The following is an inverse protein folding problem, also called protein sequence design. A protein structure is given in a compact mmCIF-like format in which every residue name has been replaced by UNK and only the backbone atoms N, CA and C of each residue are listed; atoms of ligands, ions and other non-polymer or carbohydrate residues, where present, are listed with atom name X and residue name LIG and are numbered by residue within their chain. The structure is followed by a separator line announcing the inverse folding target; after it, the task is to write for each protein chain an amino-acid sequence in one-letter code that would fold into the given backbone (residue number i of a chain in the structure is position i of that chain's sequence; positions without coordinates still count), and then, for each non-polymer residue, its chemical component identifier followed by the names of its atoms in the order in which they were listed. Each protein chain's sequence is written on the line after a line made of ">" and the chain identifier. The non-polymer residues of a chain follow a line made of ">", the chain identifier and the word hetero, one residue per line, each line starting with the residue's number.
data_IF_895100159579
#
_entry.id   IF_895100159579
#
_cell.length_a   1.000
_cell.length_b   1.000
_cell.length_c   1.000
_cell.angle_alpha   90.00
_cell.angle_beta   90.00
_cell.angle_gamma   90.00
#
_symmetry.space_group_name_H-M   'P 1'
#
loop_
_entity.id
_entity.type
_entity.pdbx_description
1 polymer ?
#
# COMPACT_ATOMS: atom_id res chain seq x y z
N UNK A 1 -10.35 -13.88 -55.80
CA UNK A 1 -9.03 -13.48 -55.70
C UNK A 1 -9.87 -12.09 -54.85
N UNK A 2 -11.24 -11.49 -55.23
CA UNK A 2 -11.48 -10.20 -54.03
C UNK A 2 -11.51 -10.79 -52.88
N UNK A 3 -12.10 -11.77 -52.47
CA UNK A 3 -12.48 -12.48 -51.15
C UNK A 3 -11.27 -12.62 -50.46
N UNK A 4 -10.25 -12.99 -51.11
CA UNK A 4 -8.67 -13.57 -50.45
C UNK A 4 -7.83 -12.30 -50.02
N UNK A 5 -8.68 -10.93 -50.79
CA UNK A 5 -7.59 -9.28 -50.50
C UNK A 5 -8.69 -8.96 -49.59
N UNK A 6 -9.96 -9.14 -49.41
CA UNK A 6 -10.31 -8.81 -47.94
C UNK A 6 -9.82 -9.27 -46.66
N UNK A 7 -9.96 -11.14 -47.05
CA UNK A 7 -9.13 -11.77 -45.18
C UNK A 7 -8.13 -11.18 -45.06
N UNK A 8 -7.19 -10.98 -45.78
CA UNK A 8 -5.55 -10.66 -45.90
C UNK A 8 -5.55 -8.63 -44.96
N UNK A 9 -6.51 -7.96 -45.76
CA UNK A 9 -6.72 -6.78 -44.98
C UNK A 9 -7.45 -7.10 -43.75
N UNK A 10 -8.30 -7.44 -43.38
CA UNK A 10 -8.97 -8.10 -42.16
C UNK A 10 -8.02 -8.69 -41.32
N UNK A 11 -6.83 -9.34 -41.53
CA UNK A 11 -6.07 -10.23 -40.82
C UNK A 11 -4.92 -8.72 -40.23
N UNK A 12 -4.86 -7.97 -41.69
CA UNK A 12 -3.64 -7.04 -41.44
C UNK A 12 -4.36 -5.52 -40.25
N UNK A 13 -5.95 -5.46 -40.53
CA UNK A 13 -6.11 -4.57 -39.53
C UNK A 13 -6.10 -4.90 -37.92
N UNK A 14 -6.57 -6.44 -37.99
CA UNK A 14 -6.48 -7.08 -36.38
C UNK A 14 -4.77 -7.16 -35.91
N UNK A 15 -4.36 -7.14 -36.73
CA UNK A 15 -2.30 -7.36 -36.26
C UNK A 15 -2.04 -6.10 -36.11
N UNK A 16 -2.43 -4.83 -36.86
CA UNK A 16 -2.46 -3.48 -36.38
C UNK A 16 -2.84 -3.03 -35.35
N UNK A 17 -3.92 -3.61 -35.02
CA UNK A 17 -4.90 -3.64 -33.60
C UNK A 17 -4.51 -3.85 -32.23
N UNK A 18 -3.78 -5.00 -32.48
CA UNK A 18 -3.66 -5.75 -31.44
C UNK A 18 -1.52 -5.56 -31.32
N UNK A 19 -1.16 -4.65 -32.86
CA UNK A 19 0.28 -4.38 -32.00
C UNK A 19 0.36 -3.17 -31.52
N UNK A 20 -0.91 -2.53 -32.25
CA UNK A 20 -1.18 -0.85 -31.08
C UNK A 20 -1.19 -1.33 -29.62
N UNK A 21 -2.32 -2.15 -29.12
CA UNK A 21 -2.60 -2.20 -28.11
C UNK A 21 -1.82 -2.94 -27.41
N UNK A 22 -0.72 -3.79 -28.14
CA UNK A 22 0.24 -4.20 -27.46
C UNK A 22 1.66 -2.93 -27.29
N UNK A 23 1.95 -1.83 -27.99
CA UNK A 23 2.58 -0.74 -27.57
C UNK A 23 2.12 -0.11 -26.35
N UNK A 24 0.43 -0.30 -26.62
CA UNK A 24 -0.06 1.24 -25.43
C UNK A 24 -0.07 0.24 -24.64
N UNK A 25 -0.27 -0.93 -23.90
CA UNK A 25 0.11 -1.47 -22.51
C UNK A 25 1.67 -1.83 -22.14
N UNK A 26 2.42 -1.95 -22.88
CA UNK A 26 3.82 -2.11 -22.93
C UNK A 26 4.61 0.06 -22.16
N UNK A 27 3.73 0.66 -22.64
CA UNK A 27 3.98 2.16 -22.26
C UNK A 27 3.37 2.56 -20.88
N UNK A 28 1.98 1.81 -20.88
CA UNK A 28 1.03 1.71 -19.97
C UNK A 28 2.16 1.13 -18.41
N UNK A 29 2.62 0.06 -18.46
CA UNK A 29 3.80 -0.84 -17.93
C UNK A 29 4.97 0.05 -17.26
N UNK A 30 5.52 0.65 -18.25
CA UNK A 30 7.12 1.44 -18.42
C UNK A 30 6.29 2.71 -17.28
N UNK A 31 4.95 3.12 -17.18
CA UNK A 31 4.81 4.56 -17.07
C UNK A 31 4.21 4.12 -15.17
N UNK A 32 3.51 2.69 -14.93
CA UNK A 32 4.04 2.01 -13.55
C UNK A 32 4.98 2.14 -12.84
N UNK A 33 5.76 1.47 -13.60
CA UNK A 33 7.20 1.53 -13.18
C UNK A 33 7.92 2.45 -12.43
N UNK A 34 7.65 3.61 -13.62
CA UNK A 34 8.27 5.16 -12.95
C UNK A 34 7.65 5.53 -11.90
N UNK A 35 6.10 5.43 -11.67
CA UNK A 35 5.03 5.86 -11.06
C UNK A 35 6.39 5.14 -9.12
N UNK A 36 5.75 3.31 -9.33
CA UNK A 36 6.27 3.30 -8.06
C UNK A 36 7.87 3.77 -7.43
N UNK A 37 8.81 3.89 -8.73
CA UNK A 37 10.50 4.36 -8.24
C UNK A 37 10.00 5.85 -7.61
N UNK A 38 8.66 6.01 -8.17
CA UNK A 38 8.86 7.72 -7.54
C UNK A 38 7.99 7.71 -6.26
N UNK A 39 7.58 6.76 -6.12
CA UNK A 39 6.62 6.77 -4.85
C UNK A 39 7.70 5.88 -4.03
N UNK A 40 8.18 4.90 -4.11
CA UNK A 40 9.55 4.28 -3.14
C UNK A 40 10.52 5.63 -2.88
N UNK A 41 11.04 6.29 -4.33
CA UNK A 41 12.20 7.41 -3.72
C UNK A 41 12.17 8.22 -2.55
N UNK A 42 10.52 8.86 -2.84
CA UNK A 42 9.48 9.98 -2.13
C UNK A 42 9.79 9.32 -0.58
N UNK A 43 9.24 7.98 -0.27
CA UNK A 43 9.56 7.16 0.76
C UNK A 43 10.33 7.48 1.36
N UNK A 44 11.79 6.81 0.99
CA UNK A 44 13.08 6.47 1.18
C UNK A 44 13.27 8.09 1.37
N UNK A 45 13.48 9.09 0.69
CA UNK A 45 14.12 10.29 0.99
C UNK A 45 13.05 10.73 2.11
N UNK A 46 11.98 10.97 2.51
CA UNK A 46 11.54 11.41 3.60
C UNK A 46 11.36 10.38 4.77
N UNK A 47 11.75 9.36 4.67
CA UNK A 47 12.54 8.78 5.66
C UNK A 47 13.66 8.63 6.07
N UNK A 48 14.56 9.34 5.42
CA UNK A 48 16.35 9.61 5.77
C UNK A 48 16.33 11.05 5.94
N UNK A 49 15.27 11.91 5.65
CA UNK A 49 15.02 13.41 5.61
C UNK A 49 15.10 13.26 7.48
N UNK A 50 16.63 13.42 8.73
CA UNK A 50 16.13 13.13 9.55
C UNK A 50 15.76 14.14 10.53
N UNK A 51 15.03 15.12 9.74
CA UNK A 51 14.29 16.27 10.72
C UNK A 51 13.01 16.66 9.92
N UNK A 52 11.43 16.13 10.06
CA UNK A 52 10.61 16.73 10.25
C UNK A 52 9.31 16.65 10.72
N UNK A 53 8.58 17.62 10.59
CA UNK A 53 7.08 18.43 11.49
C UNK A 53 5.86 18.20 11.58
N UNK A 54 4.96 17.41 12.39
CA UNK A 54 3.57 18.13 11.99
C UNK A 54 2.99 19.07 12.66
N UNK A 55 2.38 20.23 12.81
CA UNK A 55 1.65 21.03 12.92
C UNK A 55 0.71 20.97 13.60
N UNK A 56 0.49 21.02 14.89
CA UNK A 56 -0.94 20.72 15.85
C UNK A 56 -1.90 22.49 16.07
N UNK A 57 -2.75 22.64 15.45
CA UNK A 57 -3.49 23.71 15.21
C UNK A 57 -3.67 24.88 16.30
N UNK A 58 -2.91 24.64 17.58
CA UNK A 58 -3.01 25.49 18.80
C UNK A 58 -2.09 26.19 19.07
N UNK A 59 -2.54 27.64 18.38
CA UNK A 59 -1.81 29.33 19.02
C UNK A 59 -0.60 29.66 17.97
N UNK A 60 -0.92 30.80 17.09
CA UNK A 60 -0.19 31.69 16.59
C UNK A 60 1.27 31.47 15.84
N UNK A 61 1.12 30.61 14.83
CA UNK A 61 2.30 30.15 14.15
C UNK A 61 1.43 30.80 12.89
N UNK A 62 2.35 31.84 12.34
CA UNK A 62 1.56 32.01 11.09
C UNK A 62 1.18 31.67 9.90
N UNK A 63 0.01 31.49 9.92
CA UNK A 63 -0.82 30.56 9.09
C UNK A 63 -0.09 30.35 7.78
N UNK A 64 0.69 29.70 6.99
CA UNK A 64 1.19 29.77 5.56
C UNK A 64 -0.60 29.18 4.65
N UNK A 65 -0.91 30.28 4.23
CA UNK A 65 -2.32 30.28 3.59
C UNK A 65 -2.10 29.39 2.29
N UNK A 66 -0.77 28.90 2.01
CA UNK A 66 -1.36 28.68 0.29
C UNK A 66 -0.16 26.89 0.71
N UNK A 67 -1.03 25.95 -0.35
CA UNK A 67 -0.12 24.97 -0.75
C UNK A 67 0.21 24.98 -1.77
N UNK A 68 1.49 24.75 -0.97
CA UNK A 68 3.05 24.75 -1.94
C UNK A 68 3.11 23.64 -3.51
N UNK A 69 3.89 23.77 -4.00
CA UNK A 69 3.55 22.68 -5.13
C UNK A 69 4.08 21.32 -4.59
N UNK A 70 5.57 21.75 -3.97
CA UNK A 70 5.97 19.96 -3.00
C UNK A 70 4.99 19.75 -2.15
N UNK A 71 4.25 20.61 -1.38
CA UNK A 71 3.51 19.77 -0.24
C UNK A 71 2.22 19.06 -1.27
N UNK A 72 1.66 20.15 -2.35
CA UNK A 72 0.32 18.99 -3.20
C UNK A 72 1.37 17.81 -3.69
N UNK A 73 2.08 17.68 -4.29
CA UNK A 73 3.20 16.49 -4.81
C UNK A 73 3.12 15.27 -3.77
N UNK A 74 3.44 15.88 -2.35
CA UNK A 74 4.30 15.15 -1.05
C UNK A 74 2.88 14.20 -0.81
N UNK A 75 1.67 15.05 -1.21
CA UNK A 75 0.42 14.57 -0.33
C UNK A 75 -0.16 13.01 -1.10
N UNK A 76 0.16 13.46 -2.51
CA UNK A 76 -0.45 12.45 -3.34
C UNK A 76 0.47 11.11 -3.27
N UNK A 77 1.88 12.00 -3.63
CA UNK A 77 2.45 10.62 -3.41
C UNK A 77 2.32 9.52 -2.07
N UNK A 78 2.02 10.21 -0.80
CA UNK A 78 2.03 9.24 0.45
C UNK A 78 0.74 8.85 0.42
N UNK A 79 -0.59 9.36 -0.12
CA UNK A 79 -1.91 8.93 -0.42
C UNK A 79 -1.91 7.93 -1.86
N UNK A 80 -1.24 8.02 -2.34
CA UNK A 80 -0.78 7.19 -3.58
C UNK A 80 -0.05 5.61 -3.34
N UNK A 81 0.50 5.66 -1.47
CA UNK A 81 1.13 4.67 -0.70
C UNK A 81 0.00 4.02 -0.12
N UNK A 82 -0.61 4.96 0.64
CA UNK A 82 -1.04 4.69 1.42
C UNK A 82 -2.96 4.41 1.62
N UNK A 83 -3.65 5.28 0.67
CA UNK A 83 -4.94 5.45 0.68
C UNK A 83 -5.42 6.70 0.99
N UNK A 84 -6.29 7.62 1.28
CA UNK A 84 -6.83 8.11 2.29
C UNK A 84 -7.39 7.79 3.53
N UNK A 85 -6.57 8.21 4.92
CA UNK A 85 -7.42 7.83 6.25
C UNK A 85 -8.73 8.42 6.56
N UNK A 86 -9.31 7.50 7.55
CA UNK A 86 -10.64 7.67 7.81
C UNK A 86 -10.60 8.43 9.18
N UNK A 87 -9.52 8.08 10.19
CA UNK A 87 -9.12 8.74 11.35
C UNK A 87 -8.55 10.14 11.03
N UNK A 88 -8.96 11.16 12.15
CA UNK A 88 -8.05 12.53 11.64
C UNK A 88 -7.15 12.78 12.71
N UNK A 89 -7.18 12.43 13.83
CA UNK A 89 -6.08 12.37 15.53
C UNK A 89 -5.88 10.84 15.46
N UNK A 90 -4.92 10.39 14.89
CA UNK A 90 -4.33 9.64 15.70
C UNK A 90 -2.84 8.93 15.69
N UNK A 91 -2.06 8.69 16.56
CA UNK A 91 -0.55 8.16 16.19
C UNK A 91 -0.61 6.17 16.04
N UNK A 92 -1.34 5.81 16.73
CA UNK A 92 -1.54 4.71 16.57
C UNK A 92 -1.94 3.67 15.24
N UNK A 93 -2.59 4.12 14.02
CA UNK A 93 -3.29 3.84 12.94
C UNK A 93 -3.16 5.01 12.37
N UNK A 94 -3.46 4.67 10.95
CA UNK A 94 -3.29 5.10 9.90
C UNK A 94 -4.28 6.60 10.21
N UNK A 95 -3.62 7.41 9.56
CA UNK A 95 -4.75 8.85 10.14
C UNK A 95 -4.37 10.43 9.33
N UNK A 96 -4.85 11.66 9.10
CA UNK A 96 -4.39 12.75 8.49
C UNK A 96 -3.24 13.36 9.33
N UNK A 97 -3.50 12.74 10.83
CA UNK A 97 -2.15 13.36 11.34
C UNK A 97 -0.73 12.44 10.94
N UNK A 98 -0.60 11.26 11.12
CA UNK A 98 0.53 10.79 10.22
C UNK A 98 0.37 10.80 8.86
N UNK A 99 -0.62 11.50 7.99
CA UNK A 99 -0.30 11.54 6.84
C UNK A 99 0.49 13.00 6.76
N UNK A 100 0.06 13.87 7.71
CA UNK A 100 0.86 15.72 7.70
C UNK A 100 2.57 15.27 7.87
N UNK A 101 2.49 14.36 9.02
CA UNK A 101 3.85 14.19 9.42
C UNK A 101 4.48 13.73 8.22
N UNK A 102 4.12 12.63 7.43
CA UNK A 102 4.64 11.41 6.62
C UNK A 102 4.63 12.13 5.36
N UNK A 103 4.30 13.34 5.10
CA UNK A 103 4.11 13.83 3.60
C UNK A 103 5.22 15.30 3.73
N UNK A 104 5.09 15.46 4.77
CA UNK A 104 5.93 16.44 4.79
C UNK A 104 5.34 18.30 4.97
N UNK A 105 3.90 18.28 5.60
CA UNK A 105 3.50 19.39 5.22
C UNK A 105 3.40 20.22 6.24
N UNK A 106 3.39 21.51 5.86
CA UNK A 106 3.33 22.40 7.22
C UNK A 106 2.26 22.90 7.26
N UNK A 107 0.75 22.23 7.10
CA UNK A 107 -0.58 22.56 7.91
C UNK A 107 -1.45 20.99 8.44
N UNK A 108 -2.48 21.50 9.33
CA UNK A 108 -2.93 21.00 9.87
C UNK A 108 -3.37 19.29 9.93
N UNK A 109 -4.40 18.34 10.67
CA UNK A 109 -4.35 17.17 9.94
C UNK A 109 -5.81 17.52 9.02
N UNK A 110 -6.47 18.61 9.86
CA UNK A 110 -8.26 18.97 9.47
C UNK A 110 -7.73 19.70 7.91
N UNK A 111 -7.16 20.63 7.91
CA UNK A 111 -6.90 21.43 6.57
C UNK A 111 -6.70 20.04 5.60
N UNK A 112 -5.52 19.23 5.70
CA UNK A 112 -5.05 18.48 4.79
C UNK A 112 -6.26 17.29 4.37
N UNK A 113 -7.21 16.93 5.24
CA UNK A 113 -8.40 16.04 5.18
C UNK A 113 -9.22 17.11 3.78
N UNK A 114 -9.40 18.42 4.39
CA UNK A 114 -10.75 18.96 3.68
C UNK A 114 -10.30 19.17 2.43
N UNK A 115 -8.95 19.46 2.23
CA UNK A 115 -7.93 19.63 0.97
C UNK A 115 -7.98 18.75 -0.03
N UNK A 116 -8.00 17.37 1.03
CA UNK A 116 -7.50 15.81 -0.01
C UNK A 116 -9.53 15.79 -0.69
N UNK A 117 -10.17 15.79 0.27
CA UNK A 117 -11.64 15.63 -0.33
C UNK A 117 -12.20 16.38 -1.02
N UNK A 118 -12.11 17.86 -0.99
CA UNK A 118 -12.94 18.91 -1.45
C UNK A 118 -12.00 19.21 -2.90
N UNK A 119 -10.51 18.92 -3.15
CA UNK A 119 -9.75 19.31 -4.11
C UNK A 119 -9.37 17.81 -4.66
N UNK A 120 -8.77 16.88 -3.70
CA UNK A 120 -7.81 16.09 -4.65
C UNK A 120 -8.62 15.11 -4.95
N UNK A 121 -8.96 14.29 -4.27
CA UNK A 121 -10.04 13.31 -4.81
C UNK A 121 -11.17 13.75 -5.74
N UNK A 122 -12.00 14.76 -5.99
CA UNK A 122 -12.50 15.58 -7.26
C UNK A 122 -11.83 15.52 -8.27
N UNK A 123 -10.39 16.38 -8.38
CA UNK A 123 -9.21 15.99 -9.29
C UNK A 123 -9.45 14.65 -10.21
N UNK A 124 -8.67 13.94 -9.39
CA UNK A 124 -8.81 11.98 -9.87
C UNK A 124 -9.93 11.73 -10.79
N UNK A 125 -11.13 11.78 -10.11
CA UNK A 125 -12.51 11.36 -10.77
C UNK A 125 -12.46 12.38 -12.11
N UNK A 126 -12.11 13.09 -12.00
CA UNK A 126 -12.03 13.90 -12.94
C UNK A 126 -10.69 13.72 -14.40
N UNK A 127 -9.65 13.09 -13.70
CA UNK A 127 -8.01 12.86 -14.62
C UNK A 127 -8.75 11.10 -14.83
N UNK A 128 -9.72 10.54 -14.87
CA UNK A 128 -9.77 9.29 -15.15
C UNK A 128 -10.96 9.13 -16.21
N UNK A 129 -12.29 10.04 -15.81
CA UNK A 129 -13.22 10.15 -17.10
C UNK A 129 -12.53 10.74 -18.66
N UNK A 130 -11.17 11.69 -17.83
CA UNK A 130 -10.65 12.12 -19.27
C UNK A 130 -10.41 11.21 -20.21
N UNK A 131 -10.03 10.86 -21.62
CA UNK A 131 -9.11 10.28 -22.23
C UNK A 131 -7.97 11.06 -22.51
N UNK A 132 -6.99 10.32 -22.47
CA UNK A 132 -5.52 10.01 -23.13
C UNK A 132 -5.11 11.00 -23.99
N UNK A 133 -5.14 12.09 -24.27
CA UNK A 133 -4.64 12.74 -25.54
C UNK A 133 -3.35 11.77 -26.11
N UNK A 134 -2.49 10.92 -27.17
CA UNK A 134 -1.92 10.03 -27.29
C UNK A 134 -0.55 10.67 -27.08
N UNK A 135 -0.46 12.60 -27.60
CA UNK A 135 0.71 12.73 -27.67
C UNK A 135 1.34 13.03 -26.26
N UNK A 136 2.24 13.00 -26.08
CA UNK A 136 2.99 12.88 -25.09
C UNK A 136 3.61 14.80 -25.10
N UNK A 137 3.34 15.38 -24.11
CA UNK A 137 3.68 17.06 -23.85
C UNK A 137 5.13 17.38 -23.77
N UNK A 138 6.49 18.04 -24.05
CA UNK A 138 6.89 18.10 -23.24
C UNK A 138 6.81 19.21 -21.73
N UNK A 139 5.80 19.36 -21.31
CA UNK A 139 5.62 19.80 -19.89
C UNK A 139 4.95 19.39 -19.28
N UNK A 140 3.87 18.21 -19.33
CA UNK A 140 3.22 17.37 -18.63
C UNK A 140 3.31 17.41 -16.93
N UNK A 141 2.05 17.76 -15.98
CA UNK A 141 2.20 17.45 -15.22
C UNK A 141 1.87 16.00 -14.87
N UNK A 142 3.31 15.28 -13.78
CA UNK A 142 3.23 14.18 -13.46
C UNK A 142 2.20 13.90 -11.93
N UNK A 143 2.00 14.67 -11.33
CA UNK A 143 1.15 14.05 -9.95
C UNK A 143 -0.23 15.14 -10.31
N UNK A 144 -0.88 14.44 -9.36
CA UNK A 144 -2.45 14.99 -9.33
C UNK A 144 -2.08 16.37 -8.66
N UNK A 145 -2.38 17.01 -9.54
CA UNK A 145 -2.46 19.02 -9.23
C UNK A 145 -4.07 19.37 -8.91
N UNK A 146 -4.74 19.22 -8.60
CA UNK A 146 -6.30 20.08 -8.01
C UNK A 146 -6.45 21.74 -8.86
N UNK A 147 -5.53 22.69 -8.70
CA UNK A 147 -5.18 23.83 -9.38
C UNK A 147 -4.53 23.74 -10.85
N UNK A 148 -4.15 22.40 -11.64
CA UNK A 148 -3.93 22.70 -12.89
C UNK A 148 -5.27 22.14 -14.04
N UNK A 149 -5.05 22.60 -15.02
CA UNK A 149 -6.31 21.87 -15.86
C UNK A 149 -6.00 20.38 -16.21
N UNK A 150 -7.26 19.61 -16.25
CA UNK A 150 -6.80 18.65 -16.47
C UNK A 150 -6.11 18.01 -17.62
N UNK A 151 -6.56 18.74 -18.96
CA UNK A 151 -5.77 18.68 -19.82
C UNK A 151 -4.05 18.70 -19.88
N UNK A 152 -3.29 19.10 -19.26
CA UNK A 152 -2.06 19.50 -18.82
C UNK A 152 -1.08 18.15 -18.11
N UNK A 153 -2.02 17.40 -17.49
CA UNK A 153 -2.04 16.20 -16.47
C UNK A 153 -1.41 14.82 -17.31
N UNK A 154 -0.26 14.63 -17.15
CA UNK A 154 0.06 13.70 -18.01
C UNK A 154 -0.10 11.75 -18.01
N UNK A 155 0.18 11.03 -18.45
CA UNK A 155 0.03 9.57 -18.30
C UNK A 155 0.30 9.17 -16.89
N UNK A 156 0.96 9.59 -16.36
CA UNK A 156 1.80 9.50 -14.87
C UNK A 156 0.68 9.97 -13.31
N UNK A 157 0.29 11.01 -13.81
CA UNK A 157 -0.96 11.73 -12.49
C UNK A 157 -1.99 11.15 -13.05
N UNK A 158 -2.05 10.67 -14.09
CA UNK A 158 -3.66 9.60 -14.44
C UNK A 158 -3.32 8.48 -13.29
N UNK A 159 -2.36 7.75 -13.90
CA UNK A 159 -2.76 6.22 -13.10
C UNK A 159 -1.57 7.01 -11.35
N UNK A 160 -1.62 7.64 -11.10
CA UNK A 160 -1.81 8.22 -9.61
C UNK A 160 -3.31 8.26 -9.58
N UNK A 161 -3.89 9.32 -9.98
CA UNK A 161 -4.93 9.41 -9.57
C UNK A 161 -6.12 7.97 -9.63
N UNK A 162 -6.11 7.01 -10.46
CA UNK A 162 -6.29 6.24 -10.01
C UNK A 162 -5.66 5.51 -8.72
N UNK A 163 -4.00 5.22 -8.80
CA UNK A 163 -3.92 4.48 -7.53
C UNK A 163 -4.39 5.04 -6.31
N UNK A 164 -4.71 5.79 -5.83
CA UNK A 164 -5.26 7.23 -5.48
C UNK A 164 -6.54 6.55 -4.94
N UNK A 165 -7.10 6.63 -5.87
CA UNK A 165 -8.96 5.96 -5.91
C UNK A 165 -8.72 5.22 -5.31
N UNK A 166 -8.02 4.03 -6.06
CA UNK A 166 -8.10 2.57 -5.74
C UNK A 166 -7.87 2.47 -3.91
N UNK A 167 -6.45 3.25 -3.26
CA UNK A 167 -5.95 2.84 -2.01
C UNK A 167 -7.06 3.07 -1.31
N UNK A 168 -7.72 4.28 -1.80
CA UNK A 168 -8.71 4.79 -0.85
C UNK A 168 -10.03 4.27 -0.62
N UNK A 169 -10.51 3.79 -1.92
CA UNK A 169 -11.86 2.62 -1.65
C UNK A 169 -11.37 1.22 -0.93
N UNK A 170 -10.72 1.00 -1.26
CA UNK A 170 -9.98 -0.29 -0.28
C UNK A 170 -9.53 0.06 0.57
N UNK A 171 -9.03 1.15 1.60
CA UNK A 171 -8.57 1.24 2.90
C UNK A 171 -10.02 1.61 3.22
N UNK A 172 -11.21 1.74 2.56
CA UNK A 172 -12.26 1.98 3.61
C UNK A 172 -12.89 0.35 3.38
N UNK A 173 -13.49 0.10 2.63
CA UNK A 173 -14.12 -1.23 2.31
C UNK A 173 -13.26 -2.18 3.51
N UNK A 174 -11.86 -2.10 3.51
CA UNK A 174 -11.28 -2.98 4.70
C UNK A 174 -11.43 -2.80 6.14
N UNK A 175 -11.63 -1.36 6.16
CA UNK A 175 -12.41 -0.65 7.61
C UNK A 175 -13.66 -1.27 7.90
N UNK A 176 -14.32 -1.24 6.85
CA UNK A 176 -16.27 -1.71 6.78
C UNK A 176 -16.41 -3.13 7.28
N UNK A 177 -15.42 -3.94 6.00
CA UNK A 177 -14.60 -5.63 6.83
C UNK A 177 -14.91 -6.17 8.33
N UNK A 178 -13.79 -4.97 8.66
CA UNK A 178 -12.72 -5.56 10.12
C UNK A 178 -13.57 -5.07 11.14
N UNK A 179 -14.30 -3.50 10.99
CA UNK A 179 -15.53 -3.01 11.80
C UNK A 179 -16.68 -3.77 11.74
N UNK A 180 -17.74 -3.69 10.95
CA UNK A 180 -18.70 -4.04 10.47
C UNK A 180 -19.33 -5.53 10.38
N UNK A 181 -18.40 -5.77 9.39
CA UNK A 181 -18.83 -7.27 8.92
C UNK A 181 -17.91 -8.72 9.10
N UNK A 182 -17.54 -8.30 10.30
CA UNK A 182 -16.04 -9.32 10.99
C UNK A 182 -16.73 -10.64 11.00
N UNK A 183 -18.05 -10.87 11.14
CA UNK A 183 -18.48 -12.52 11.11
C UNK A 183 -18.58 -12.91 9.42
N UNK A 184 -19.12 -12.46 8.80
CA UNK A 184 -18.68 -12.47 7.02
C UNK A 184 -17.26 -12.57 6.54
N UNK A 185 -16.69 -11.99 6.96
CA UNK A 185 -15.03 -11.78 7.08
C UNK A 185 -14.85 -13.31 7.64
N UNK A 186 -14.60 -13.48 8.33
CA UNK A 186 -14.26 -14.69 9.46
C UNK A 186 -14.98 -16.33 8.74
N UNK A 187 -15.95 -16.05 8.41
CA UNK A 187 -16.66 -16.87 7.72
C UNK A 187 -16.21 -17.63 5.96
N UNK A 188 -15.77 -16.23 5.27
CA UNK A 188 -15.26 -15.93 4.30
C UNK A 188 -13.59 -16.97 4.22
N UNK A 189 -13.00 -16.33 5.04
CA UNK A 189 -11.45 -16.91 5.19
C UNK A 189 -11.35 -17.94 6.02
N UNK A 190 -12.20 -18.72 6.33
CA UNK A 190 -12.48 -20.03 6.75
C UNK A 190 -13.01 -20.78 5.81
N UNK A 191 -14.04 -20.31 4.68
CA UNK A 191 -14.46 -21.13 3.75
C UNK A 191 -13.44 -22.04 3.19
N UNK A 192 -12.45 -22.75 2.87
CA UNK A 192 -12.23 -23.23 2.20
C UNK A 192 -11.41 -22.64 0.72
N UNK A 193 -11.64 -21.57 0.31
CA UNK A 193 -11.71 -21.40 -1.17
C UNK A 193 -10.17 -21.31 -1.61
N UNK A 194 -9.77 -22.08 -2.38
CA UNK A 194 -8.68 -22.39 -3.07
C UNK A 194 -7.67 -20.84 -3.45
N UNK A 195 -8.95 -20.01 -3.82
CA UNK A 195 -8.16 -18.02 -4.42
C UNK A 195 -7.78 -17.53 -3.10
N UNK A 196 -7.97 -18.26 -1.64
CA UNK A 196 -7.25 -17.63 -0.08
C UNK A 196 -5.88 -17.95 -0.25
N UNK A 197 -5.59 -19.46 -0.68
CA UNK A 197 -4.07 -19.83 -0.63
C UNK A 197 -3.20 -19.90 -1.98
N UNK A 198 -3.94 -18.91 -2.92
CA UNK A 198 -3.14 -18.98 -4.33
C UNK A 198 -1.63 -18.09 -3.94
N UNK A 199 -0.70 -18.72 -4.37
CA UNK A 199 0.21 -17.72 -4.82
C UNK A 199 0.74 -17.56 -3.41
N UNK A 200 0.38 -18.41 -2.16
CA UNK A 200 1.00 -17.88 -0.91
C UNK A 200 2.00 -19.01 -0.21
N UNK A 201 2.85 -18.84 0.83
CA UNK A 201 3.91 -19.21 1.20
C UNK A 201 2.96 -20.52 2.43
N UNK A 202 3.56 -21.70 2.07
CA UNK A 202 2.62 -22.80 3.28
C UNK A 202 1.99 -22.66 4.24
N UNK A 203 2.40 -21.58 5.12
CA UNK A 203 2.24 -21.30 6.33
C UNK A 203 0.80 -20.25 6.36
N UNK A 204 0.67 -20.11 5.29
CA UNK A 204 -0.53 -19.05 5.14
C UNK A 204 -1.63 -19.09 5.40
N UNK A 205 -2.19 -19.17 6.56
CA UNK A 205 -3.59 -19.65 7.08
C UNK A 205 -4.05 -18.60 7.25
N UNK A 206 -5.36 -18.09 6.42
CA UNK A 206 -6.26 -17.34 6.00
C UNK A 206 -6.88 -16.26 6.82
N UNK A 207 -7.43 -17.00 7.69
CA UNK A 207 -8.33 -16.55 9.61
C UNK A 207 -7.07 -16.05 10.05
N UNK A 208 -5.88 -15.93 10.03
CA UNK A 208 -4.85 -15.31 10.48
C UNK A 208 -4.13 -14.43 10.19
N UNK A 209 -3.21 -14.70 8.86
CA UNK A 209 -2.48 -13.85 8.52
C UNK A 209 -3.00 -12.95 7.32
N UNK A 210 -4.20 -12.84 6.57
CA UNK A 210 -5.17 -12.42 6.14
C UNK A 210 -6.05 -10.80 6.95
N UNK A 211 -6.59 -11.49 8.28
CA UNK A 211 -6.58 -11.08 9.10
C UNK A 211 -5.34 -9.98 9.45
N UNK A 212 -4.54 -10.38 9.65
CA UNK A 212 -3.10 -9.58 10.16
C UNK A 212 -2.87 -8.41 9.30
N UNK A 213 -2.85 -9.03 7.63
CA UNK A 213 -3.21 -8.21 6.53
C UNK A 213 -3.67 -6.93 6.75
N UNK A 214 -5.01 -7.08 6.66
CA UNK A 214 -5.95 -6.47 6.59
C UNK A 214 -6.08 -5.21 8.00
N UNK A 215 -5.79 -5.78 8.92
CA UNK A 215 -5.19 -5.32 10.52
C UNK A 215 -4.28 -4.33 10.08
N UNK A 216 -3.78 -4.83 9.76
CA UNK A 216 -1.88 -3.66 9.24
C UNK A 216 -2.48 -3.15 8.75
N UNK A 217 -3.15 -2.94 7.23
CA UNK A 217 -3.28 -2.11 6.05
C UNK A 217 -4.11 -0.83 7.30
N UNK A 218 -5.05 -1.12 8.26
CA UNK A 218 -5.41 0.17 8.98
C UNK A 218 -4.61 0.45 9.28
N UNK A 219 -3.57 0.04 9.92
CA UNK A 219 -3.07 0.74 10.95
C UNK A 219 -2.01 0.97 10.48
N UNK A 220 -1.14 1.00 9.25
CA UNK A 220 0.33 1.47 8.50
C UNK A 220 -0.25 2.12 7.11
N UNK A 221 -1.70 2.12 6.55
CA UNK A 221 -1.93 2.23 5.04
C UNK A 221 -1.82 0.79 4.19
N UNK A 222 -2.46 0.87 3.27
CA UNK A 222 -3.10 -0.37 1.94
C UNK A 222 -1.50 -0.28 1.77
N UNK A 223 -0.93 0.69 0.83
CA UNK A 223 0.15 0.12 0.05
C UNK A 223 1.94 0.33 0.80
N UNK A 224 1.35 -0.09 2.13
CA UNK A 224 2.85 0.17 2.98
C UNK A 224 3.74 -1.36 3.58
N UNK A 225 3.85 -1.94 2.37
CA UNK A 225 4.47 -3.00 2.65
C UNK A 225 5.55 -3.73 3.91
N UNK A 226 6.48 -2.12 3.65
CA UNK A 226 7.41 -2.58 4.71
C UNK A 226 7.45 -2.22 5.91
N UNK A 227 6.07 -1.79 6.49
CA UNK A 227 5.60 -2.06 7.54
C UNK A 227 4.63 -3.31 7.88
N UNK A 228 3.96 -3.62 7.01
CA UNK A 228 2.89 -4.66 7.06
C UNK A 228 3.30 -6.27 7.16
N UNK A 229 4.65 -6.09 6.76
CA UNK A 229 5.68 -7.72 6.66
C UNK A 229 6.19 -7.85 8.28
N UNK A 230 6.12 -6.80 8.88
CA UNK A 230 6.04 -6.82 10.43
C UNK A 230 4.94 -6.39 11.24
N UNK A 231 3.90 -7.13 10.97
CA UNK A 231 2.57 -6.37 11.33
C UNK A 231 1.90 -8.09 12.45
N UNK A 232 2.12 -8.14 13.91
CA UNK A 232 1.16 -9.09 14.07
C UNK A 232 1.73 -10.33 13.74
N UNK A 233 0.89 -11.57 13.58
CA UNK A 233 1.15 -12.38 12.83
C UNK A 233 1.60 -12.47 11.69
N UNK A 234 2.03 -11.39 10.74
CA UNK A 234 2.79 -11.37 10.15
C UNK A 234 4.74 -11.52 10.13
N UNK A 235 5.00 -10.83 10.99
CA UNK A 235 6.04 -10.52 11.47
C UNK A 235 6.78 -11.87 11.58
N UNK A 236 8.35 -12.17 11.21
CA UNK A 236 9.08 -13.36 10.58
C UNK A 236 9.09 -14.30 12.26
N UNK A 237 9.14 -13.37 13.03
CA UNK A 237 9.18 -14.05 14.59
C UNK A 237 7.67 -14.78 15.38
N UNK A 238 6.43 -14.22 14.61
CA UNK A 238 5.64 -15.12 14.82
C UNK A 238 5.12 -16.39 14.32
N UNK A 239 5.47 -15.81 12.54
CA UNK A 239 5.65 -16.79 11.37
C UNK A 239 6.44 -18.03 12.04
N UNK A 240 7.40 -17.94 12.27
CA UNK A 240 8.69 -18.78 13.20
C UNK A 240 7.95 -19.75 14.30
N UNK A 241 7.25 -18.49 14.97
CA UNK A 241 6.64 -19.58 16.02
C UNK A 241 4.89 -20.52 15.21
N UNK A 242 4.48 -19.61 14.46
CA UNK A 242 3.69 -20.79 13.96
C UNK A 242 4.11 -21.73 13.35
N UNK A 243 5.00 -21.97 12.35
CA UNK A 243 5.21 -22.57 11.46
C UNK A 243 5.98 -23.63 12.70
N UNK A 244 6.86 -23.52 13.89
CA UNK A 244 7.28 -24.45 14.41
C UNK A 244 6.04 -25.25 15.08
N UNK A 245 5.13 -24.88 15.74
CA UNK A 245 3.91 -24.96 16.34
C UNK A 245 2.46 -25.59 15.23
N UNK A 246 2.43 -25.49 14.25
CA UNK A 246 1.84 -26.30 13.44
C UNK A 246 2.48 -26.92 12.50
N UNK A 247 3.45 -26.87 11.91
CA UNK A 247 4.34 -28.19 11.07
C UNK A 247 4.91 -28.95 11.73
N UNK A 248 6.19 -28.72 12.75
CA UNK A 248 6.95 -29.32 13.81
C UNK A 248 6.47 -30.22 14.77
N UNK A 249 5.66 -29.63 15.61
CA UNK A 249 5.16 -29.36 16.66
C UNK A 249 3.91 -30.55 16.85
N UNK A 250 2.94 -29.80 16.11
CA UNK A 250 1.15 -30.04 16.34
C UNK A 250 0.53 -29.07 17.74
N UNK A 251 -0.19 -28.84 17.47
CA UNK A 251 -1.47 -28.94 18.26
C UNK A 251 -1.85 -29.63 19.28
N UNK A 252 -1.14 -30.60 19.98
CA UNK A 252 -2.06 -31.94 20.32
C UNK A 252 -2.47 -33.21 19.72
N UNK A 253 -3.12 -33.98 20.31
CA UNK A 253 -3.18 -35.37 19.32
C UNK A 253 -4.34 -35.03 18.75
N UNK A 254 -5.33 -34.02 18.38
CA UNK A 254 -6.23 -33.65 17.44
C UNK A 254 -5.52 -33.20 16.33
N UNK A 255 -4.35 -32.48 16.01
CA UNK A 255 -3.74 -31.51 15.41
C UNK A 255 -2.73 -32.20 15.55
N UNK A 256 -1.80 -33.15 15.37
CA UNK A 256 -0.62 -33.70 14.95
C UNK A 256 0.59 -32.67 13.60
N UNK A 257 1.63 -32.66 13.95
CA UNK A 257 2.52 -32.21 12.98
C UNK A 257 2.10 -32.58 11.48
N UNK A 258 1.70 -30.99 10.72
CA UNK A 258 1.84 -31.66 9.52
C UNK A 258 3.06 -32.02 8.62
N UNK A 259 4.18 -31.74 9.46
CA UNK A 259 5.16 -32.22 8.56
C UNK A 259 5.67 -33.61 9.71
N UNK A 260 5.41 -34.72 8.74
CA UNK A 260 6.54 -36.11 9.65
C UNK A 260 7.87 -35.75 10.23
N UNK A 261 7.75 -35.83 11.57
CA UNK A 261 9.15 -35.69 12.12
C UNK A 261 10.55 -36.35 11.63
N UNK A 262 10.39 -37.63 11.03
CA UNK A 262 11.17 -38.05 10.67
C UNK A 262 11.92 -38.03 9.17
N UNK A 263 11.69 -36.82 8.60
CA UNK A 263 12.30 -36.17 7.51
C UNK A 263 13.16 -35.08 7.86
N UNK A 264 13.48 -35.55 8.78
CA UNK A 264 14.77 -34.01 9.56
C UNK A 264 15.35 -34.95 10.13
N UNK A 265 16.79 -34.60 9.34
CA UNK A 265 18.15 -35.72 10.28
C UNK A 265 18.44 -35.28 10.98
N UNK A 266 18.66 -34.24 11.27
CA UNK A 266 18.87 -33.32 12.54
C UNK A 266 18.36 -32.30 13.29
N UNK A 267 18.10 -31.38 14.52
CA UNK A 267 17.73 -30.43 14.84
C UNK A 267 18.14 -29.08 13.84
N UNK A 268 19.56 -28.85 13.69
CA UNK A 268 19.76 -27.80 12.61
C UNK A 268 19.60 -27.68 11.40
N UNK A 269 18.68 -29.17 10.81
CA UNK A 269 17.84 -29.13 9.83
C UNK A 269 16.94 -28.47 9.64
N UNK A 270 16.29 -29.03 10.86
CA UNK A 270 14.88 -28.80 11.22
C UNK A 270 15.01 -26.85 11.47
N UNK A 271 15.76 -26.90 12.03
CA UNK A 271 15.92 -25.47 12.56
C UNK A 271 16.17 -24.53 11.12
N UNK A 272 16.66 -25.11 10.38
CA UNK A 272 17.15 -24.23 8.85
C UNK A 272 16.06 -24.24 7.75
N UNK A 273 15.56 -25.33 7.81
CA UNK A 273 13.75 -25.41 7.22
C UNK A 273 12.99 -24.09 8.11
N UNK A 274 13.14 -24.30 9.65
CA UNK A 274 11.61 -23.32 9.87
C UNK A 274 12.38 -21.77 9.07
N UNK A 275 13.72 -21.81 9.53
CA UNK A 275 13.91 -20.58 9.45
C UNK A 275 13.31 -19.57 7.84
N UNK A 276 14.41 -20.79 7.04
CA UNK A 276 14.01 -20.69 5.67
C UNK A 276 12.38 -20.65 5.30
N UNK A 277 11.32 -21.22 5.78
CA UNK A 277 9.91 -21.19 5.33
C UNK A 277 9.25 -20.23 5.78
N UNK A 278 9.64 -19.51 7.33
CA UNK A 278 9.17 -18.57 7.70
C UNK A 278 9.88 -17.06 6.67
N UNK A 279 10.79 -16.60 6.40
CA UNK A 279 11.33 -15.85 5.74
C UNK A 279 10.47 -15.59 4.46
N UNK A 280 9.87 -16.50 3.95
CA UNK A 280 9.49 -16.51 2.57
C UNK A 280 8.02 -15.46 2.86
N UNK A 281 7.69 -15.12 2.12
CA UNK A 281 6.65 -13.41 1.76
C UNK A 281 5.86 -13.34 0.62
N UNK A 282 4.40 -13.55 0.79
CA UNK A 282 3.86 -13.38 -0.69
C UNK A 282 4.29 -12.05 -1.63
N UNK A 283 4.64 -12.06 -3.17
CA UNK A 283 4.54 -11.07 -3.43
C UNK A 283 3.80 -9.67 -3.20
N UNK A 284 4.12 -8.83 -3.57
CA UNK A 284 3.40 -7.78 -2.91
C UNK A 284 2.17 -7.30 -4.04
N UNK A 285 2.60 -7.65 -5.02
CA UNK A 285 1.64 -7.19 -6.15
C UNK A 285 0.08 -8.26 -6.25
N UNK A 286 0.73 -9.33 -5.52
CA UNK A 286 -0.07 -10.90 -5.18
C UNK A 286 -1.09 -10.44 -3.80
N UNK A 287 -0.25 -10.23 -2.62
CA UNK A 287 -1.13 -9.41 -1.44
C UNK A 287 -2.28 -8.44 -2.30
N UNK A 288 -1.55 -7.28 -2.81
CA UNK A 288 -2.92 -6.36 -3.59
C UNK A 288 -3.74 -6.68 -3.64
N UNK A 289 -3.67 -7.73 -5.18
CA UNK A 289 -4.75 -8.51 -5.83
C UNK A 289 -5.65 -8.90 -4.84
N UNK A 290 -4.96 -10.23 -3.88
CA UNK A 290 -5.87 -10.77 -2.80
C UNK A 290 -6.65 -9.60 -2.26
N UNK A 291 -6.42 -8.84 -1.38
CA UNK A 291 -7.27 -8.08 -0.70
C UNK A 291 -7.94 -7.77 -1.56
N UNK A 292 -7.89 -6.91 -2.90
CA UNK A 292 -9.11 -6.34 -4.12
C UNK A 292 -10.09 -7.57 -3.95
N UNK A 293 -10.04 -8.98 -4.82
CA UNK A 293 -10.83 -9.79 -4.50
C UNK A 293 -11.31 -10.42 -3.31
N UNK A 294 -11.00 -9.98 -2.52
CA UNK A 294 -11.70 -10.40 -0.48
C UNK A 294 -13.13 -8.74 -0.72
N UNK A 295 -12.52 -8.04 -0.65
CA UNK A 295 -13.18 -6.54 -1.17
C UNK A 295 -14.37 -6.41 -1.67
N UNK A 296 -13.80 -6.95 -3.08
CA UNK A 296 -15.18 -7.55 -4.15
C UNK A 296 -15.91 -8.57 -3.91
N UNK A 297 -15.02 -9.61 -3.32
CA UNK A 297 -16.58 -10.71 -2.69
C UNK A 297 -17.46 -10.15 -1.82
N UNK A 298 -16.64 -9.78 -0.75
CA UNK A 298 -17.41 -9.60 0.62
C UNK A 298 -18.78 -8.07 0.00
N UNK A 299 -17.99 -7.10 -0.61
CA UNK A 299 -18.82 -6.27 -1.12
C UNK A 299 -20.12 -5.81 -2.50
N UNK A 300 -20.00 -6.92 -2.92
CA UNK A 300 -20.93 -7.19 -4.32
C UNK A 300 -21.96 -7.08 -3.66
N UNK A 301 -22.79 -7.28 -3.00
CA UNK A 301 -24.37 -6.85 -2.30
C UNK A 301 -24.47 -5.18 -1.78
N UNK A 302 -23.33 -4.58 -1.72
CA UNK A 302 -23.62 -3.34 -1.42
C UNK A 302 -24.45 -2.27 -2.19
N UNK A 303 -24.82 -1.34 -1.81
CA UNK A 303 -25.67 -0.31 -3.14
C UNK A 303 -24.20 0.05 -3.98
N UNK A 304 -24.29 1.09 -5.13
CA UNK A 304 -23.16 1.86 -5.38
C UNK A 304 -22.56 2.99 -5.14
N UNK A 305 -23.86 3.14 -4.06
CA UNK A 305 -23.55 4.31 -3.40
C UNK A 305 -22.89 4.75 -1.97
N UNK A 306 -22.94 3.06 -1.64
CA UNK A 306 -22.17 2.72 -0.19
C UNK A 306 -20.68 3.34 -0.15
N UNK A 307 -19.94 3.46 0.34
CA UNK A 307 -18.67 4.11 0.79
C UNK A 307 -17.64 3.35 0.76
N UNK A 308 -18.03 2.11 1.30
CA UNK A 308 -17.49 0.80 1.88
C UNK A 308 -17.44 -0.32 0.00
N UNK A 309 -18.38 0.32 -0.49
CA UNK A 309 -18.55 -0.74 -2.04
C UNK A 309 -17.00 -0.52 -3.01
N UNK A 310 -16.84 -2.22 -3.23
CA UNK A 310 -15.47 -2.04 -3.65
C UNK A 310 -15.74 -2.44 -5.30
N UNK A 311 -15.79 -1.26 -6.29
CA UNK A 311 -15.96 -1.65 -7.56
C UNK A 311 -14.49 -1.79 -8.93
N UNK A 312 -14.60 -2.83 -9.38
CA UNK A 312 -13.89 -3.15 -10.37
C UNK A 312 -14.12 -2.17 -11.51
N UNK A 313 -14.64 -1.51 -11.80
CA UNK A 313 -15.12 0.00 -12.84
C UNK A 313 -13.68 0.81 -13.25
N UNK A 314 -12.61 0.31 -13.08
CA UNK A 314 -11.17 0.35 -12.75
C UNK A 314 -10.37 -0.64 -12.98
N UNK A 315 -10.77 -1.94 -12.86
CA UNK A 315 -9.34 -2.89 -12.92
C UNK A 315 -9.22 -3.72 -14.55
N UNK A 316 -8.40 -2.86 -14.91
CA UNK A 316 -7.64 -3.70 -15.61
C UNK A 316 -6.67 -4.75 -15.21
N UNK A 317 -6.40 -6.06 -15.64
CA UNK A 317 -5.64 -7.20 -15.12
C UNK A 317 -4.14 -6.71 -14.96
N UNK A 318 -3.58 -5.30 -15.72
CA UNK A 318 -2.56 -4.39 -15.79
C UNK A 318 -2.51 -3.99 -14.80
N UNK A 319 -3.35 -3.42 -13.78
CA UNK A 319 -3.17 -1.86 -12.84
C UNK A 319 -2.45 -2.11 -11.69
N UNK A 320 -2.13 -3.85 -10.85
CA UNK A 320 -1.33 -3.61 -9.84
C UNK A 320 -0.16 -4.70 -10.47
N UNK A 321 0.59 -3.99 -10.85
CA UNK A 321 2.02 -4.40 -11.59
C UNK A 321 2.75 -5.16 -10.74
N UNK A 322 4.15 -6.38 -10.37
CA UNK A 322 4.85 -6.82 -9.72
C UNK A 322 5.97 -5.40 -9.26
N UNK A 323 5.99 -5.16 -8.07
CA UNK A 323 7.16 -4.76 -7.45
C UNK A 323 8.24 -5.40 -7.05
N UNK A 324 9.07 -6.14 -8.13
CA UNK A 324 9.87 -6.86 -7.69
C UNK A 324 11.24 -6.41 -6.58
N UNK A 325 11.11 -5.19 -6.98
CA UNK A 325 12.15 -4.26 -5.86
C UNK A 325 11.26 -4.47 -4.28
N UNK A 326 10.34 -4.23 -4.01
CA UNK A 326 9.82 -4.52 -2.51
C UNK A 326 9.91 -5.62 -2.20
N UNK A 327 9.29 -6.57 -2.75
CA UNK A 327 9.68 -7.93 -2.54
C UNK A 327 11.09 -8.44 -2.10
N UNK A 328 12.53 -7.69 -2.76
CA UNK A 328 13.80 -8.28 -2.48
C UNK A 328 13.77 -7.73 -1.14
N UNK A 329 13.34 -6.06 -1.14
CA UNK A 329 13.73 -5.43 0.53
C UNK A 329 12.97 -6.28 1.36
N UNK A 330 11.47 -6.81 1.37
CA UNK A 330 10.99 -7.32 2.61
C UNK A 330 11.86 -8.83 2.38
N UNK A 331 11.86 -9.44 1.73
CA UNK A 331 12.70 -10.80 1.67
C UNK A 331 14.34 -10.50 2.50
N UNK A 332 15.14 -9.52 2.14
CA UNK A 332 16.26 -9.00 3.26
C UNK A 332 15.86 -8.95 4.78
N UNK A 333 14.88 -8.09 4.78
CA UNK A 333 14.34 -7.51 5.74
C UNK A 333 14.29 -8.54 6.92
N UNK A 334 13.28 -9.21 6.53
CA UNK A 334 13.27 -10.48 6.83
C UNK A 334 14.24 -11.96 7.31
N UNK A 335 14.72 -12.05 6.51
CA UNK A 335 16.38 -12.78 6.97
C UNK A 335 17.38 -11.81 7.70
N UNK A 336 17.52 -11.01 7.15
CA UNK A 336 18.47 -10.13 8.59
C UNK A 336 17.45 -10.21 9.63
N UNK A 337 16.04 -10.10 9.86
CA UNK A 337 15.47 -10.19 11.47
C UNK A 337 15.88 -11.76 11.93
N UNK A 338 15.72 -12.88 10.63
CA UNK A 338 15.92 -14.02 11.32
C UNK A 338 16.95 -14.24 11.90
N UNK A 339 18.02 -14.02 11.25
CA UNK A 339 19.18 -14.28 11.79
C UNK A 339 19.65 -13.49 12.89
N UNK A 340 19.15 -12.34 13.29
CA UNK A 340 19.27 -11.68 14.21
C UNK A 340 19.18 -12.12 15.58
N UNK A 341 18.00 -12.72 15.37
CA UNK A 341 16.98 -13.39 16.88
C UNK A 341 18.04 -14.17 16.94
N UNK A 342 19.43 -14.35 17.38
CA UNK A 342 20.01 -14.98 18.40
C UNK A 342 20.46 -14.24 19.19
N UNK A 343 20.14 -12.76 19.51
CA UNK A 343 20.21 -11.82 20.95
C UNK A 343 19.17 -11.04 21.20
N UNK A 344 17.80 -10.42 20.70
CA UNK A 344 17.05 -9.54 20.56
C UNK A 344 15.59 -10.00 21.23
N UNK A 345 15.08 -9.69 21.90
CA UNK A 345 13.42 -9.77 22.51
C UNK A 345 12.49 -8.57 21.41
N UNK A 346 11.71 -9.39 20.68
CA UNK A 346 10.41 -8.78 20.63
C UNK A 346 10.23 -7.39 21.19
N UNK A 347 10.50 -6.93 20.49
CA UNK A 347 9.85 -5.29 21.04
C UNK A 347 8.67 -5.36 19.92
N UNK A 348 7.45 -5.27 20.96
CA UNK A 348 6.38 -4.95 20.26
C UNK A 348 6.58 -3.28 19.74
N UNK A 349 5.35 -3.17 18.64
CA UNK A 349 5.68 -1.73 18.14
C UNK A 349 4.67 -1.23 19.10
N UNK A 350 5.54 -0.11 19.95
CA UNK A 350 4.92 0.63 21.16
C UNK A 350 3.78 1.31 20.69
N UNK A 351 2.39 1.15 21.01
CA UNK A 351 1.81 2.18 20.66
C UNK A 351 2.03 3.84 20.98
N UNK A 352 2.36 4.22 20.35
CA UNK A 352 2.82 5.85 20.84
C UNK A 352 1.80 6.79 21.10
N UNK A 353 1.83 7.21 21.79
CA UNK A 353 0.76 7.96 22.60
C UNK A 353 0.75 8.98 21.79
N UNK A 354 -0.36 9.70 21.23
CA UNK A 354 -0.40 10.67 20.26
C UNK A 354 0.14 12.52 20.93
N UNK A 355 0.10 12.61 22.29
CA UNK A 355 0.99 13.55 23.38
C UNK A 355 2.17 13.56 22.99
N UNK A 356 2.99 12.37 22.85
CA UNK A 356 4.23 11.73 23.46
C UNK A 356 4.93 12.44 21.74
N UNK A 357 4.02 11.71 20.92
CA UNK A 357 4.93 11.78 19.24
C UNK A 357 4.58 13.47 19.10
N UNK A 358 3.74 14.08 19.56
CA UNK A 358 3.37 15.55 19.00
C UNK A 358 4.72 16.26 19.85
N UNK A 359 4.92 15.91 21.04
CA UNK A 359 6.13 16.43 21.63
C UNK A 359 7.66 16.34 21.56
N UNK A 360 7.75 15.15 20.71
CA UNK A 360 8.83 15.10 19.33
C UNK A 360 9.12 15.80 18.63
N UNK A 361 7.47 15.53 17.79
CA UNK A 361 7.84 16.44 16.76
C UNK A 361 7.78 18.11 16.72
N UNK A 362 7.13 18.83 17.95
CA UNK A 362 7.25 19.67 18.35
C UNK A 362 8.90 19.94 18.58
N UNK A 363 9.52 19.37 19.18
CA UNK A 363 11.00 19.60 19.68
C UNK A 363 11.60 19.43 18.67
N UNK A 364 11.56 18.59 17.63
CA UNK A 364 12.34 18.34 15.98
C UNK A 364 12.12 20.08 15.45
N UNK A 365 11.34 20.33 15.75
CA UNK A 365 10.36 21.56 14.91
C UNK A 365 11.68 22.88 15.93
N UNK A 366 11.47 22.91 16.53
CA UNK A 366 12.23 24.02 17.54
C UNK A 366 13.34 24.21 17.02
N UNK A 367 14.30 22.80 17.47
CA UNK A 367 15.58 23.30 16.76
C UNK A 367 16.15 23.50 16.05
N UNK A 368 15.18 22.85 14.29
CA UNK A 368 15.73 23.43 13.31
C UNK A 368 15.57 24.89 13.07
N UNK A 369 14.24 25.44 13.33
CA UNK A 369 14.05 26.84 13.26
C UNK A 369 14.75 27.75 13.52
N UNK A 370 15.94 26.93 14.85
CA UNK A 370 16.87 27.76 15.45
C UNK A 370 17.94 27.88 14.67
N UNK A 371 18.06 26.58 14.51
CA UNK A 371 19.29 26.32 12.88
C UNK A 371 19.19 27.36 11.70
N UNK A 372 17.79 27.30 11.33
CA UNK A 372 17.95 28.25 10.42
C UNK A 372 18.19 29.54 10.21
N UNK A 373 17.33 29.98 11.47
CA UNK A 373 17.70 31.86 11.89
C UNK A 373 19.42 31.87 11.98
N UNK A 374 20.37 31.03 12.14
CA UNK A 374 21.63 30.69 12.60
C UNK A 374 22.17 31.01 11.46
N UNK A 375 21.81 30.06 10.18
CA UNK A 375 22.02 30.05 8.74
C UNK A 375 21.73 31.27 7.93
N UNK A 376 21.01 32.36 8.23
CA UNK A 376 20.78 33.46 7.66
C UNK A 376 21.48 34.54 8.35
N UNK A 377 22.11 34.96 9.28
CA UNK A 377 22.80 35.65 9.63
C UNK A 377 24.54 35.42 9.64
#
# INVERSE_FOLDING_TARGET
>A
KKEKSISDMQKINTLDQSQKLAAQRRQEAITWQFLHLDLMRHTVSLGNANVWHAIREEGTTKMIKEWSTAERQSICYVLSTRGAPLVVDSASQWSWYLLVSKAHVYKSAMRAQRYVYDRVLAKCKELIVKESSALSRPNEIQFVDPYQAAALHGAKAKQMAFLLLRRTQMYRTVSYLLQHERDELDNYLRSGDPGLTDHMPVWWCPWIHDVALLEGMLIHGVGSYLELHRHDALDVDAVAAFVRRVFVQGDGPQHPPVIDPVKFHSAAEQAAWVRDTSVQFPPVDMLEKKVMRVCLSLTEELPTSHEAKFSMENDVATAVLPMTMMDVVVKEQRTERATANNHHSSAQPQVEDLTVFLAQTKASRDVLCEQQQIATH
#
